data_IF_780259904947
#
_entry.id   IF_780259904947
#
_cell.length_a   1.000
_cell.length_b   1.000
_cell.length_c   1.000
_cell.angle_alpha   90.00
_cell.angle_beta   90.00
_cell.angle_gamma   90.00
#
_symmetry.space_group_name_H-M   'P 1'
#
loop_
_entity.id
_entity.type
_entity.pdbx_description
1 polymer ?
#
# COMPACT_ATOMS: atom_id res chain seq x y z
N UNK A 1 -12.06 40.95 -27.74
CA UNK A 1 -10.11 41.05 -27.32
C UNK A 1 -9.71 40.73 -25.83
N UNK A 2 -10.52 40.61 -24.75
CA UNK A 2 -9.91 40.16 -23.35
C UNK A 2 -10.30 38.71 -22.78
N UNK A 3 -11.13 37.83 -23.94
CA UNK A 3 -11.56 36.85 -24.11
C UNK A 3 -9.94 35.97 -24.17
N UNK A 4 -10.13 36.35 -26.02
CA UNK A 4 -8.82 35.41 -26.17
C UNK A 4 -7.40 35.87 -25.81
N UNK A 5 -7.13 36.44 -24.68
CA UNK A 5 -6.30 36.66 -24.39
C UNK A 5 -5.90 35.65 -22.48
N UNK A 6 -7.31 35.31 -22.19
CA UNK A 6 -7.14 34.59 -21.01
C UNK A 6 -6.55 33.18 -21.63
N UNK A 7 -7.21 32.26 -22.73
CA UNK A 7 -7.28 31.42 -23.02
C UNK A 7 -6.18 30.68 -23.67
N UNK A 8 -4.90 31.65 -23.81
CA UNK A 8 -3.88 31.84 -24.42
C UNK A 8 -2.71 31.39 -23.11
N UNK A 9 -3.34 31.86 -22.33
CA UNK A 9 -2.58 32.14 -20.94
C UNK A 9 -2.41 30.49 -20.07
N UNK A 10 -3.92 30.55 -20.12
CA UNK A 10 -3.91 29.02 -19.16
C UNK A 10 -3.61 27.73 -20.25
N UNK A 11 -3.57 27.81 -21.59
CA UNK A 11 -3.20 26.96 -22.75
C UNK A 11 -1.43 26.96 -22.52
N UNK A 12 -0.94 28.04 -22.03
CA UNK A 12 0.64 27.98 -21.73
C UNK A 12 1.41 27.02 -20.51
N UNK A 13 0.27 27.81 -19.34
CA UNK A 13 0.32 27.17 -18.45
C UNK A 13 0.27 25.77 -17.86
N UNK A 14 -0.89 25.07 -18.88
CA UNK A 14 -1.08 23.66 -18.74
C UNK A 14 -0.04 23.14 -19.71
N UNK A 15 0.35 23.14 -20.59
CA UNK A 15 1.50 22.99 -21.93
C UNK A 15 2.79 22.96 -21.16
N UNK A 16 3.21 24.50 -20.14
CA UNK A 16 4.15 24.28 -19.19
C UNK A 16 4.43 22.82 -18.49
N UNK A 17 3.31 22.67 -17.63
CA UNK A 17 3.43 21.61 -16.14
C UNK A 17 3.44 20.31 -16.69
N UNK A 18 2.94 19.68 -18.51
CA UNK A 18 3.00 18.69 -18.93
C UNK A 18 4.50 18.74 -19.15
N UNK A 19 4.97 19.29 -19.91
CA UNK A 19 6.35 19.43 -19.66
C UNK A 19 7.58 18.85 -18.69
N UNK A 20 7.14 19.63 -17.74
CA UNK A 20 7.96 19.75 -16.48
C UNK A 20 7.51 18.13 -15.85
N UNK A 21 6.59 17.72 -16.02
CA UNK A 21 6.49 16.29 -15.60
C UNK A 21 7.15 15.13 -15.93
N UNK A 22 7.56 15.39 -17.66
CA UNK A 22 8.30 14.34 -18.15
C UNK A 22 9.43 14.44 -18.25
N UNK A 23 10.34 15.65 -17.42
CA UNK A 23 11.65 15.95 -17.18
C UNK A 23 12.23 15.55 -16.35
N UNK A 24 10.94 15.53 -14.84
CA UNK A 24 11.00 15.21 -13.41
C UNK A 24 11.30 13.60 -13.42
N UNK A 25 10.45 12.93 -13.87
CA UNK A 25 10.43 11.44 -13.99
C UNK A 25 11.78 10.89 -14.96
N UNK A 26 12.72 11.36 -15.62
CA UNK A 26 13.64 11.30 -16.32
C UNK A 26 14.86 11.77 -15.49
N UNK A 27 14.66 12.40 -14.74
CA UNK A 27 15.76 13.42 -13.26
C UNK A 27 16.20 12.83 -12.25
N UNK A 28 15.63 11.83 -12.21
CA UNK A 28 15.41 11.10 -10.21
C UNK A 28 16.47 9.92 -10.92
N UNK A 29 17.05 9.51 -12.10
CA UNK A 29 17.76 8.18 -12.10
C UNK A 29 19.20 8.96 -11.92
N UNK A 30 19.41 10.01 -12.41
CA UNK A 30 20.65 10.16 -11.87
C UNK A 30 21.58 10.52 -10.91
N UNK A 31 20.73 10.94 -9.69
CA UNK A 31 20.98 11.89 -8.51
C UNK A 31 22.03 11.08 -7.52
N UNK A 32 21.31 9.61 -7.54
CA UNK A 32 21.38 9.08 -6.76
C UNK A 32 22.68 7.86 -6.17
N UNK A 33 23.82 8.37 -7.62
CA UNK A 33 25.21 7.37 -8.04
C UNK A 33 26.36 8.31 -7.59
N UNK A 34 25.89 9.69 -6.96
CA UNK A 34 26.95 10.73 -7.37
C UNK A 34 27.88 10.90 -5.99
N UNK A 35 27.32 10.39 -4.67
CA UNK A 35 27.51 10.91 -3.36
C UNK A 35 28.07 9.88 -2.19
N UNK A 36 28.41 8.95 -3.22
CA UNK A 36 29.10 7.45 -2.02
C UNK A 36 30.53 7.58 -2.20
N UNK A 37 31.50 8.70 -2.52
CA UNK A 37 32.76 8.72 -1.93
C UNK A 37 33.23 9.95 -1.06
N UNK A 38 33.73 9.63 -0.40
CA UNK A 38 33.85 10.58 0.86
C UNK A 38 33.23 10.43 2.38
N UNK A 39 33.12 9.12 2.98
CA UNK A 39 33.73 8.95 4.60
C UNK A 39 34.78 8.23 4.98
N UNK A 40 35.48 9.27 5.84
CA UNK A 40 36.69 8.74 6.37
C UNK A 40 36.39 7.75 7.37
N UNK A 41 37.89 6.63 8.00
CA UNK A 41 37.30 4.98 8.27
C UNK A 41 38.18 5.67 10.14
N UNK A 42 36.85 5.35 10.55
CA UNK A 42 37.11 5.55 12.32
C UNK A 42 37.29 3.75 12.67
N UNK A 43 38.59 3.98 13.75
CA UNK A 43 38.68 2.42 13.97
C UNK A 43 37.61 1.83 15.14
N UNK A 44 37.41 0.81 14.33
CA UNK A 44 36.01 -0.02 15.62
C UNK A 44 37.32 -1.39 16.48
N UNK A 45 37.00 -0.81 17.68
CA UNK A 45 37.95 -2.21 18.27
C UNK A 45 36.93 -3.51 18.15
N UNK A 46 37.11 -4.19 17.76
CA UNK A 46 36.72 -5.40 17.40
C UNK A 46 36.68 -6.11 18.49
N UNK A 47 35.31 -6.88 19.47
CA UNK A 47 35.49 -7.13 20.51
C UNK A 47 35.76 -8.86 19.96
N UNK A 48 35.87 -9.92 20.34
CA UNK A 48 35.72 -11.15 19.50
C UNK A 48 34.63 -11.40 20.47
N UNK A 49 33.84 -11.83 20.02
CA UNK A 49 32.46 -12.55 20.74
C UNK A 49 33.00 -13.86 19.91
N UNK A 50 32.92 -15.13 21.21
CA UNK A 50 33.51 -16.73 20.59
C UNK A 50 31.85 -17.39 19.51
N UNK A 51 32.41 -17.61 18.61
CA UNK A 51 31.10 -18.38 18.02
C UNK A 51 30.52 -19.60 18.53
N UNK A 52 30.52 -19.61 19.60
CA UNK A 52 29.97 -21.23 20.53
C UNK A 52 29.06 -21.40 20.80
N UNK A 53 28.09 -20.39 20.91
CA UNK A 53 26.60 -20.04 21.43
C UNK A 53 25.67 -19.31 21.07
N UNK A 54 25.48 -19.60 19.71
CA UNK A 54 24.20 -19.21 18.32
C UNK A 54 23.56 -20.96 18.38
N UNK A 55 23.06 -21.65 19.33
CA UNK A 55 22.10 -22.41 19.00
C UNK A 55 20.81 -21.92 18.95
N UNK A 56 19.90 -22.96 17.70
CA UNK A 56 19.05 -21.89 17.32
C UNK A 56 17.65 -21.96 18.22
N UNK A 57 17.71 -22.84 18.86
CA UNK A 57 16.95 -23.49 20.18
C UNK A 57 16.90 -22.54 21.47
N UNK A 58 15.59 -22.42 21.94
CA UNK A 58 15.52 -21.69 23.22
C UNK A 58 15.93 -23.01 24.60
N UNK A 59 15.90 -22.57 25.71
CA UNK A 59 16.76 -23.11 26.83
C UNK A 59 15.32 -24.75 27.12
N UNK A 60 13.94 -24.65 26.20
CA UNK A 60 13.55 -26.03 26.28
C UNK A 60 13.64 -26.60 25.38
N UNK A 61 14.49 -26.12 24.35
CA UNK A 61 14.89 -26.94 23.06
C UNK A 61 13.81 -26.63 21.86
N UNK A 62 13.13 -25.75 21.73
CA UNK A 62 12.25 -25.56 21.18
C UNK A 62 12.76 -24.39 20.03
N UNK A 63 12.10 -24.64 18.95
CA UNK A 63 12.69 -24.31 17.60
C UNK A 63 11.86 -22.61 17.31
N UNK A 64 10.71 -22.96 17.71
CA UNK A 64 9.79 -21.26 17.64
C UNK A 64 9.80 -20.81 18.60
N UNK A 65 10.06 -19.15 18.85
CA UNK A 65 9.36 -18.66 20.11
C UNK A 65 8.20 -17.76 19.75
N UNK A 66 7.56 -17.71 20.82
CA UNK A 66 6.32 -17.56 20.90
C UNK A 66 6.63 -15.47 20.52
N UNK A 67 7.23 -15.29 21.51
CA UNK A 67 7.97 -13.82 21.42
C UNK A 67 8.44 -12.77 20.24
N UNK A 68 8.83 -13.75 19.35
CA UNK A 68 10.18 -13.67 18.55
C UNK A 68 9.51 -13.89 17.42
N UNK A 69 8.35 -15.07 17.32
CA UNK A 69 8.06 -15.49 15.84
C UNK A 69 6.59 -15.52 15.89
N UNK A 70 6.01 -15.99 16.72
CA UNK A 70 3.91 -16.13 16.46
C UNK A 70 3.66 -14.46 17.01
N UNK A 71 4.17 -13.73 17.91
CA UNK A 71 3.47 -12.50 18.46
C UNK A 71 3.37 -11.54 17.59
N UNK A 72 4.77 -11.28 16.81
CA UNK A 72 4.66 -10.37 15.48
C UNK A 72 3.45 -10.51 14.47
N UNK A 73 3.30 -12.06 14.34
CA UNK A 73 2.72 -12.62 12.67
C UNK A 73 0.94 -12.23 13.47
N UNK A 74 0.48 -12.48 15.22
CA UNK A 74 -0.39 -12.30 15.58
C UNK A 74 -0.98 -11.10 15.32
N UNK A 75 0.09 -9.69 16.01
CA UNK A 75 0.14 -8.22 16.05
C UNK A 75 -0.28 -8.12 14.66
N UNK A 76 0.39 -8.53 13.51
CA UNK A 76 0.48 -7.73 12.14
C UNK A 76 -0.80 -8.17 11.25
N UNK A 77 -1.37 -9.79 11.05
CA UNK A 77 -2.61 -10.38 10.87
C UNK A 77 -3.81 -10.17 11.67
N UNK A 78 -3.68 -10.51 12.77
CA UNK A 78 -5.02 -10.43 13.83
C UNK A 78 -5.56 -9.71 14.71
N UNK A 79 -5.21 -8.72 15.39
CA UNK A 79 -5.05 -7.89 16.22
C UNK A 79 -5.67 -6.83 15.08
N UNK A 80 -6.14 -6.19 14.61
CA UNK A 80 -6.97 -5.23 13.75
C UNK A 80 -8.14 -5.50 14.06
N UNK A 81 -8.64 -7.02 13.67
CA UNK A 81 -9.97 -7.27 14.20
C UNK A 81 -10.38 -8.01 14.85
N UNK A 82 -9.32 -8.77 15.73
CA UNK A 82 -9.51 -9.71 16.65
C UNK A 82 -8.68 -8.64 18.17
N UNK A 83 -8.35 -7.64 18.34
CA UNK A 83 -8.08 -6.99 19.50
C UNK A 83 -9.08 -6.53 20.24
N UNK A 84 -8.81 -5.74 21.21
CA UNK A 84 -9.13 -5.34 22.67
C UNK A 84 -10.81 -4.80 22.55
N UNK A 85 -10.91 -4.00 21.88
CA UNK A 85 -11.34 -2.44 20.86
C UNK A 85 -12.43 -2.90 20.40
N UNK A 86 -12.76 -3.88 19.43
CA UNK A 86 -13.43 -4.63 18.48
C UNK A 86 -12.67 -5.69 17.78
N UNK A 87 -13.38 -6.78 19.04
CA UNK A 87 -13.17 -8.29 18.77
C UNK A 87 -13.95 -9.24 17.56
N UNK A 88 -14.02 -8.75 16.12
CA UNK A 88 -15.09 -9.58 15.49
C UNK A 88 -15.79 -11.09 16.22
N UNK A 89 -16.73 -11.37 16.21
CA UNK A 89 -17.02 -12.83 16.74
C UNK A 89 -16.98 -13.02 18.00
N UNK A 90 -16.77 -11.66 18.91
CA UNK A 90 -16.18 -12.41 20.43
C UNK A 90 -14.99 -12.59 20.33
N UNK A 91 -13.82 -13.00 19.50
CA UNK A 91 -12.87 -13.88 19.44
C UNK A 91 -11.75 -12.82 19.76
N UNK A 92 -11.14 -12.73 20.61
CA UNK A 92 -9.82 -12.13 21.34
C UNK A 92 -8.65 -13.07 20.93
N UNK A 93 -7.85 -12.43 20.01
CA UNK A 93 -6.41 -12.95 20.26
C UNK A 93 -5.09 -12.47 20.96
N UNK A 94 -5.51 -11.21 21.59
CA UNK A 94 -4.67 -10.75 22.72
C UNK A 94 -4.68 -11.66 24.20
N UNK A 95 -6.21 -12.58 24.08
CA UNK A 95 -6.13 -13.69 25.23
C UNK A 95 -5.98 -14.59 25.49
N UNK A 96 -4.63 -14.53 26.06
CA UNK A 96 -4.33 -16.53 25.88
C UNK A 96 -5.14 -17.33 26.34
N UNK A 97 -6.31 -16.76 26.88
CA UNK A 97 -6.80 -18.30 27.32
C UNK A 97 -8.17 -18.65 26.53
N UNK A 98 -8.61 -17.67 26.14
CA UNK A 98 -9.32 -17.90 24.63
C UNK A 98 -9.15 -18.55 23.40
N UNK A 99 -7.75 -18.21 23.05
CA UNK A 99 -7.17 -18.72 22.01
C UNK A 99 -6.33 -19.81 22.37
N UNK A 100 -6.13 -20.42 23.67
CA UNK A 100 -6.04 -21.90 23.77
C UNK A 100 -7.22 -22.73 23.89
N UNK A 101 -8.54 -22.05 23.54
CA UNK A 101 -9.91 -22.87 23.25
C UNK A 101 -9.67 -23.30 22.05
N UNK A 102 -8.65 -22.76 20.87
CA UNK A 102 -8.76 -23.52 19.40
C UNK A 102 -7.17 -23.74 19.19
N UNK A 103 -6.48 -24.41 19.69
CA UNK A 103 -5.30 -24.92 19.85
C UNK A 103 -5.28 -25.97 20.67
N UNK A 104 -4.79 -26.79 20.01
CA UNK A 104 -4.37 -28.26 20.56
C UNK A 104 -2.99 -28.34 20.79
N UNK A 105 -2.76 -28.16 21.93
CA UNK A 105 -0.70 -28.10 21.94
C UNK A 105 -0.36 -29.62 21.57
N UNK A 106 0.51 -29.33 20.83
CA UNK A 106 1.62 -30.58 20.12
C UNK A 106 0.85 -31.27 19.11
N UNK A 107 -0.42 -30.89 18.78
CA UNK A 107 -1.05 -31.28 17.64
C UNK A 107 -1.68 -29.92 16.59
N UNK A 108 -1.09 -29.45 15.48
CA UNK A 108 -1.15 -28.31 14.95
C UNK A 108 -2.93 -28.76 13.70
N UNK A 109 -2.34 -30.55 13.32
CA UNK A 109 -3.54 -30.93 12.82
C UNK A 109 -5.37 -31.17 13.48
N UNK A 110 -4.59 -30.86 14.72
CA UNK A 110 -6.41 -30.97 15.59
C UNK A 110 -6.82 -29.69 15.78
N UNK A 111 -5.99 -28.62 15.77
CA UNK A 111 -6.09 -27.21 16.79
C UNK A 111 -6.84 -26.24 15.33
N UNK A 112 -7.99 -26.19 15.98
CA UNK A 112 -9.19 -25.27 15.12
C UNK A 112 -8.46 -23.99 14.09
N UNK A 113 -7.74 -23.29 15.14
CA UNK A 113 -7.18 -22.14 14.46
C UNK A 113 -6.21 -22.56 13.14
N UNK A 114 -5.67 -23.46 13.23
CA UNK A 114 -4.90 -23.74 12.54
C UNK A 114 -5.60 -24.30 10.79
N UNK A 115 -6.43 -25.49 11.02
CA UNK A 115 -7.08 -26.41 9.92
C UNK A 115 -8.63 -25.61 9.57
N UNK A 116 -9.58 -24.92 10.63
CA UNK A 116 -10.78 -24.45 10.13
C UNK A 116 -10.35 -23.45 9.83
N UNK A 117 -9.17 -22.02 10.21
CA UNK A 117 -9.05 -20.73 9.90
C UNK A 117 -7.71 -20.30 8.63
N UNK A 118 -7.37 -20.87 9.47
CA UNK A 118 -5.43 -20.48 8.75
C UNK A 118 -4.97 -21.10 7.32
N UNK A 119 -5.82 -22.42 7.25
CA UNK A 119 -5.60 -23.64 6.06
C UNK A 119 -6.71 -23.75 5.12
N UNK A 120 -8.07 -23.16 5.52
CA UNK A 120 -9.26 -23.50 5.08
C UNK A 120 -9.00 -23.28 3.50
N UNK A 121 -10.16 -23.77 2.72
CA UNK A 121 -10.47 -23.22 1.43
C UNK A 121 -11.81 -22.83 1.50
N UNK A 122 -12.43 -22.18 2.48
CA UNK A 122 -13.83 -21.58 2.70
C UNK A 122 -13.22 -20.54 2.55
N UNK A 123 -13.71 -19.39 1.72
CA UNK A 123 -13.78 -17.99 1.55
C UNK A 123 -14.33 -17.17 3.35
N UNK A 124 -15.48 -17.65 3.23
CA UNK A 124 -16.42 -16.97 4.73
C UNK A 124 -15.64 -17.52 6.07
N UNK A 125 -14.50 -18.68 6.03
CA UNK A 125 -13.82 -18.83 7.35
C UNK A 125 -12.30 -18.57 7.15
N UNK A 126 -11.75 -18.76 5.92
CA UNK A 126 -10.25 -18.35 6.15
C UNK A 126 -10.21 -16.85 6.83
N UNK A 127 -9.02 -16.77 7.68
CA UNK A 127 -8.53 -15.77 8.37
C UNK A 127 -6.90 -15.28 8.44
N UNK A 128 -5.91 -14.89 8.28
CA UNK A 128 -7.26 -13.20 7.74
C UNK A 128 -7.89 -13.41 6.14
N UNK A 129 -9.05 -12.86 6.49
CA UNK A 129 -9.69 -12.99 4.73
C UNK A 129 -8.57 -12.51 4.24
N UNK A 130 -9.00 -12.51 2.71
CA UNK A 130 -8.55 -12.19 1.63
C UNK A 130 -8.28 -10.70 1.48
N UNK A 131 -9.33 -9.87 1.49
CA UNK A 131 -9.80 -8.58 1.83
C UNK A 131 -8.61 -7.70 2.57
N UNK A 132 -8.37 -8.62 3.51
CA UNK A 132 -7.20 -7.88 4.74
C UNK A 132 -6.33 -8.77 5.09
N UNK A 133 -5.36 -9.06 3.72
CA UNK A 133 -4.07 -9.33 3.74
C UNK A 133 -3.96 -10.97 3.97
N UNK A 134 -5.12 -11.47 4.10
CA UNK A 134 -4.30 -12.93 4.33
C UNK A 134 -4.49 -14.21 2.68
N UNK A 135 -4.36 -15.06 2.75
CA UNK A 135 -4.02 -16.35 3.44
C UNK A 135 -2.62 -15.53 3.79
N UNK A 136 -1.87 -16.33 5.65
CA UNK A 136 -0.39 -16.04 5.19
C UNK A 136 0.21 -16.89 4.43
N UNK A 137 1.64 -16.54 4.33
CA UNK A 137 2.52 -17.38 3.55
C UNK A 137 2.83 -18.88 3.69
N UNK A 138 3.28 -19.38 3.43
CA UNK A 138 3.89 -20.41 3.60
C UNK A 138 4.39 -20.43 4.53
N UNK A 139 5.89 -19.62 4.41
CA UNK A 139 6.70 -19.85 5.63
C UNK A 139 5.48 -19.28 7.33
N UNK A 140 5.19 -18.22 6.89
CA UNK A 140 4.12 -17.86 7.95
C UNK A 140 3.59 -18.78 8.76
N UNK A 141 2.46 -19.73 8.04
CA UNK A 141 1.86 -21.19 8.81
C UNK A 141 2.76 -22.10 9.22
N UNK A 142 3.76 -22.27 8.58
CA UNK A 142 5.17 -23.27 9.11
C UNK A 142 5.28 -23.00 10.19
N UNK A 143 6.04 -21.46 10.53
CA UNK A 143 5.84 -21.34 12.28
C UNK A 143 4.85 -21.40 13.03
N UNK A 144 3.81 -21.02 12.30
CA UNK A 144 2.41 -21.05 13.71
C UNK A 144 2.35 -22.48 13.92
N UNK A 145 2.37 -23.69 12.93
CA UNK A 145 2.36 -25.16 12.27
C UNK A 145 3.42 -25.83 13.66
N UNK A 146 4.59 -25.32 13.13
CA UNK A 146 6.05 -25.80 14.17
C UNK A 146 5.79 -25.29 15.62
N UNK A 147 5.35 -23.84 15.84
CA UNK A 147 4.98 -23.64 17.50
C UNK A 147 3.80 -24.62 17.97
N UNK A 148 2.87 -24.87 17.39
CA UNK A 148 2.03 -25.37 17.97
C UNK A 148 2.52 -26.86 18.34
N UNK A 149 2.62 -27.88 17.38
CA UNK A 149 3.88 -28.97 17.41
C UNK A 149 4.86 -28.89 18.39
N UNK A 150 5.27 -27.65 18.95
CA UNK A 150 6.21 -27.33 19.96
C UNK A 150 5.61 -27.35 20.97
N UNK A 151 3.98 -27.43 21.30
CA UNK A 151 3.13 -27.38 22.55
C UNK A 151 2.76 -26.06 22.76
N UNK A 152 2.24 -25.37 21.58
CA UNK A 152 2.32 -24.12 21.78
C UNK A 152 2.40 -22.95 22.59
N UNK A 153 4.02 -22.75 23.22
CA UNK A 153 4.24 -22.52 24.60
C UNK A 153 3.94 -20.76 24.61
N UNK A 154 2.86 -20.27 25.18
CA UNK A 154 3.08 -19.52 25.12
C UNK A 154 3.25 -18.47 27.19
N UNK A 155 4.14 -18.10 27.26
CA UNK A 155 4.33 -17.50 28.57
C UNK A 155 3.02 -16.61 29.07
N UNK A 156 2.80 -17.06 30.48
CA UNK A 156 1.60 -16.54 31.06
C UNK A 156 1.83 -14.94 31.59
N UNK A 157 3.21 -14.86 31.84
CA UNK A 157 3.71 -13.29 31.98
C UNK A 157 3.63 -12.05 30.19
N UNK A 158 3.67 -12.80 29.19
CA UNK A 158 3.60 -12.10 27.73
C UNK A 158 2.33 -11.77 27.29
N UNK A 159 2.23 -10.73 27.48
CA UNK A 159 0.63 -9.68 26.93
C UNK A 159 1.16 -8.95 25.18
N UNK A 160 0.31 -9.65 24.58
CA UNK A 160 0.22 -9.34 23.31
C UNK A 160 -0.64 -7.87 22.84
N UNK A 161 0.29 -6.98 23.77
CA UNK A 161 -0.55 -5.05 23.96
C UNK A 161 0.28 -4.60 22.48
N UNK A 162 -0.11 -4.15 21.60
CA UNK A 162 0.26 -2.89 20.49
C UNK A 162 1.98 -2.16 21.26
N UNK A 163 1.69 -2.20 22.69
CA UNK A 163 3.02 -1.49 23.12
C UNK A 163 4.42 -2.17 23.55
N UNK A 164 3.86 -3.38 23.73
CA UNK A 164 5.22 -4.22 24.08
C UNK A 164 6.29 -4.77 23.30
N UNK A 165 5.73 -5.64 22.46
CA UNK A 165 6.60 -6.07 20.97
C UNK A 165 7.26 -5.12 20.81
N UNK A 166 7.47 -4.08 20.82
CA UNK A 166 8.06 -2.86 20.78
C UNK A 166 9.79 -2.97 21.76
N UNK A 167 9.38 -3.86 22.97
CA UNK A 167 10.55 -3.88 24.14
C UNK A 167 11.88 -4.95 24.04
N UNK A 168 11.59 -6.27 22.87
CA UNK A 168 12.09 -7.29 22.26
C UNK A 168 13.12 -7.15 21.17
N UNK A 169 12.53 -6.33 20.49
CA UNK A 169 13.29 -5.97 19.02
C UNK A 169 14.03 -4.36 19.36
N UNK A 170 14.15 -4.16 20.79
CA UNK A 170 15.14 -3.18 21.47
C UNK A 170 16.56 -3.94 21.74
N UNK A 171 17.25 -4.70 20.60
CA UNK A 171 18.28 -5.06 20.24
C UNK A 171 18.92 -4.01 19.59
N UNK A 172 19.12 -2.46 19.46
CA UNK A 172 19.11 -1.10 18.85
C UNK A 172 20.30 -2.13 17.54
N UNK A 173 19.56 -2.23 16.88
CA UNK A 173 20.12 -1.93 15.26
C UNK A 173 20.12 -0.93 14.90
N UNK A 174 21.00 -0.38 15.20
CA UNK A 174 20.44 1.73 15.34
C UNK A 174 20.42 1.54 13.44
N UNK A 175 19.92 0.88 12.47
CA UNK A 175 19.62 1.26 11.23
C UNK A 175 18.91 2.72 11.32
N UNK A 176 20.01 3.79 11.30
CA UNK A 176 19.58 5.21 11.36
C UNK A 176 19.47 5.52 9.85
N UNK A 177 18.01 5.11 9.62
CA UNK A 177 17.24 5.96 8.37
C UNK A 177 17.48 7.36 8.59
N UNK A 178 18.20 7.66 8.19
CA UNK A 178 18.41 9.46 7.51
C UNK A 178 17.24 9.83 8.05
N UNK A 179 16.73 11.04 8.95
CA UNK A 179 15.47 11.44 8.86
C UNK A 179 14.92 12.20 7.26
N UNK A 180 13.80 11.66 6.91
CA UNK A 180 12.83 11.46 6.08
C UNK A 180 12.78 12.93 5.66
N UNK A 181 13.14 13.79 4.32
CA UNK A 181 13.31 15.16 3.92
C UNK A 181 11.91 15.52 3.94
N UNK A 182 12.06 17.11 4.51
CA UNK A 182 10.31 17.81 4.28
C UNK A 182 9.99 17.13 3.18
N UNK A 183 10.47 17.27 1.93
CA UNK A 183 9.94 17.11 0.69
C UNK A 183 9.28 15.55 0.96
N UNK A 184 9.96 14.51 1.11
CA UNK A 184 9.40 13.13 1.39
C UNK A 184 7.59 13.07 2.21
N UNK A 185 8.33 13.95 3.41
CA UNK A 185 7.09 13.86 4.48
C UNK A 185 6.07 14.25 4.02
N UNK A 186 5.74 15.44 3.19
CA UNK A 186 4.86 16.24 2.49
C UNK A 186 4.35 15.38 1.36
N UNK A 187 5.49 14.66 0.27
CA UNK A 187 5.13 13.43 -0.67
C UNK A 187 4.05 12.25 0.06
N UNK A 188 4.79 11.38 0.95
CA UNK A 188 3.89 10.99 1.80
C UNK A 188 2.62 11.04 2.72
N UNK A 189 2.73 12.46 3.11
CA UNK A 189 1.27 13.09 3.65
C UNK A 189 0.20 13.12 2.53
N UNK A 190 -0.10 13.53 1.69
CA UNK A 190 -0.55 13.79 0.81
C UNK A 190 -0.95 12.55 -0.33
N UNK A 191 -0.76 11.32 0.45
CA UNK A 191 -1.28 9.92 -0.12
C UNK A 191 -2.10 9.52 0.62
N UNK A 192 -2.61 10.38 1.67
CA UNK A 192 -3.70 10.16 2.42
C UNK A 192 -4.73 11.03 1.98
N UNK A 193 -4.69 11.82 1.64
CA UNK A 193 -5.87 12.85 0.80
C UNK A 193 -6.14 11.97 -0.54
N UNK A 194 -5.69 10.93 -1.04
CA UNK A 194 -6.54 9.99 -1.92
C UNK A 194 -7.99 9.70 -2.44
N UNK A 195 -8.07 9.25 -1.01
CA UNK A 195 -9.48 9.47 -1.01
C UNK A 195 -10.86 9.82 -0.60
N UNK A 196 -10.13 11.28 -0.54
CA UNK A 196 -10.43 12.43 -0.67
C UNK A 196 -10.50 12.87 -1.88
N UNK A 197 -9.86 12.93 -2.57
CA UNK A 197 -9.27 13.57 -3.96
C UNK A 197 -10.38 12.65 -5.33
N UNK A 198 -10.28 11.85 -4.91
CA UNK A 198 -10.88 10.84 -6.05
C UNK A 198 -11.91 10.80 -6.17
N UNK A 199 -13.17 12.23 -5.49
CA UNK A 199 -14.40 12.25 -5.60
C UNK A 199 -14.73 13.50 -6.61
N UNK A 200 -13.31 14.51 -6.78
CA UNK A 200 -13.70 15.04 -7.85
C UNK A 200 -13.61 14.85 -9.41
N UNK A 201 -12.61 13.75 -9.81
CA UNK A 201 -12.91 13.39 -10.72
C UNK A 201 -13.98 12.42 -10.77
N UNK A 202 -14.76 11.86 -10.23
CA UNK A 202 -15.75 10.90 -10.28
C UNK A 202 -16.80 11.95 -10.47
N UNK A 203 -17.13 12.84 -9.26
CA UNK A 203 -18.34 13.81 -9.64
C UNK A 203 -18.42 14.67 -11.07
N UNK A 204 -16.95 14.90 -10.91
CA UNK A 204 -16.97 16.06 -12.52
C UNK A 204 -17.50 15.28 -13.76
N UNK A 205 -16.74 13.86 -13.87
CA UNK A 205 -17.06 12.74 -15.33
C UNK A 205 -18.80 12.52 -15.20
N UNK A 206 -19.21 12.56 -14.33
CA UNK A 206 -20.56 11.77 -14.17
C UNK A 206 -21.30 12.73 -14.42
N UNK A 207 -21.08 14.26 -13.85
CA UNK A 207 -22.03 15.34 -13.97
C UNK A 207 -21.64 16.10 -15.26
N UNK A 208 -20.29 16.22 -15.95
CA UNK A 208 -20.30 16.19 -17.65
C UNK A 208 -20.92 15.26 -18.21
N UNK A 209 -21.43 14.04 -18.05
CA UNK A 209 -21.39 12.90 -18.77
C UNK A 209 -23.37 13.12 -18.69
N UNK A 210 -23.73 13.46 -17.54
CA UNK A 210 -24.99 14.25 -17.23
C UNK A 210 -25.85 14.78 -18.59
N UNK A 211 -24.56 16.17 -18.83
CA UNK A 211 -24.65 17.22 -19.45
C UNK A 211 -24.52 17.16 -21.01
N UNK A 212 -23.72 15.54 -21.26
CA UNK A 212 -23.78 15.09 -22.71
C UNK A 212 -25.05 14.40 -23.14
N UNK A 213 -26.01 13.96 -21.86
CA UNK A 213 -27.35 13.42 -22.21
C UNK A 213 -28.11 14.45 -22.66
N UNK A 214 -28.28 15.30 -21.54
CA UNK A 214 -28.68 16.68 -21.30
C UNK A 214 -28.63 17.37 -22.86
N UNK A 215 -27.89 17.00 -23.55
CA UNK A 215 -27.27 17.95 -24.76
C UNK A 215 -28.20 17.06 -25.60
N UNK A 216 -28.84 16.26 -25.71
CA UNK A 216 -29.51 15.56 -27.06
C UNK A 216 -31.07 16.32 -26.81
N UNK A 217 -31.83 16.46 -25.66
CA UNK A 217 -32.65 17.24 -25.42
C UNK A 217 -32.46 19.16 -26.03
N UNK A 218 -31.41 19.26 -25.22
CA UNK A 218 -31.19 20.98 -24.79
C UNK A 218 -29.59 20.84 -25.37
N UNK A 219 -29.52 21.59 -27.57
CA UNK A 219 -28.00 21.51 -27.66
C UNK A 219 -27.48 22.62 -27.26
N UNK A 220 -28.17 23.41 -26.11
CA UNK A 220 -27.33 24.47 -25.73
C UNK A 220 -26.31 24.20 -24.51
N UNK A 221 -26.72 23.36 -23.64
CA UNK A 221 -26.51 22.84 -22.49
C UNK A 221 -25.12 21.41 -22.92
N UNK A 222 -25.34 20.79 -24.12
CA UNK A 222 -24.84 19.94 -24.37
C UNK A 222 -22.96 19.90 -24.57
N UNK A 223 -22.68 21.11 -24.57
CA UNK A 223 -21.22 21.77 -25.03
C UNK A 223 -20.50 22.18 -23.87
N UNK A 224 -20.67 23.75 -23.56
CA UNK A 224 -19.91 24.04 -22.87
C UNK A 224 -19.77 23.11 -21.24
N UNK A 225 -20.51 22.88 -20.82
CA UNK A 225 -20.68 22.14 -19.50
C UNK A 225 -20.00 20.98 -19.24
N UNK A 226 -20.54 19.67 -20.11
CA UNK A 226 -19.29 19.17 -20.90
C UNK A 226 -17.93 19.18 -20.59
N UNK A 227 -17.70 19.59 -21.58
CA UNK A 227 -16.30 20.44 -22.01
C UNK A 227 -15.66 20.71 -20.34
N UNK A 228 -16.21 21.62 -19.82
CA UNK A 228 -15.71 22.36 -18.47
C UNK A 228 -15.36 21.34 -17.46
N UNK A 229 -16.40 20.05 -17.50
CA UNK A 229 -16.87 19.45 -16.89
C UNK A 229 -15.02 17.95 -16.66
N UNK A 230 -15.13 17.83 -17.98
CA UNK A 230 -13.79 17.16 -18.69
C UNK A 230 -12.31 17.54 -18.55
N UNK A 231 -12.44 18.79 -18.91
CA UNK A 231 -11.23 19.36 -18.20
C UNK A 231 -10.56 19.39 -16.95
N UNK A 232 -11.33 19.92 -16.15
CA UNK A 232 -11.22 19.86 -14.67
C UNK A 232 -10.96 18.41 -14.29
N UNK A 233 -11.82 18.12 -14.71
CA UNK A 233 -11.99 15.96 -14.00
C UNK A 233 -10.91 15.49 -14.90
N UNK A 234 -9.81 15.50 -15.55
CA UNK A 234 -8.50 15.23 -16.53
C UNK A 234 -7.81 15.54 -15.20
N UNK A 235 -7.97 17.13 -14.84
CA UNK A 235 -6.70 17.58 -14.01
C UNK A 235 -6.99 16.64 -12.50
N UNK A 236 -8.28 17.16 -11.69
CA UNK A 236 -7.89 16.13 -10.81
C UNK A 236 -7.87 14.50 -11.13
N UNK A 237 -8.33 13.52 -12.23
CA UNK A 237 -7.57 12.38 -12.13
C UNK A 237 -6.19 12.08 -12.08
N UNK A 238 -5.30 13.07 -12.62
CA UNK A 238 -4.20 12.98 -13.02
C UNK A 238 -3.32 13.02 -11.43
N UNK A 239 -4.16 14.04 -10.44
CA UNK A 239 -3.51 14.70 -9.04
C UNK A 239 -4.32 13.35 -7.97
N UNK A 240 -5.56 12.74 -8.66
CA UNK A 240 -5.90 11.92 -7.65
C UNK A 240 -4.67 10.51 -7.98
N UNK A 241 -4.65 10.00 -9.09
CA UNK A 241 -3.56 8.99 -9.22
C UNK A 241 -2.07 9.52 -8.63
N UNK A 242 -1.33 10.17 -8.82
CA UNK A 242 -0.35 10.98 -8.26
C UNK A 242 -0.60 10.52 -6.73
N UNK A 243 -1.87 11.29 -6.11
CA UNK A 243 -1.51 10.63 -4.99
C UNK A 243 -1.89 9.19 -4.20
N UNK A 244 -2.47 8.46 -5.18
CA UNK A 244 -2.26 6.86 -5.35
C UNK A 244 -1.13 6.30 -5.36
N UNK A 245 -0.68 6.72 -5.90
CA UNK A 245 1.52 6.74 -6.17
C UNK A 245 1.92 6.60 -5.03
N UNK A 246 1.49 7.79 -4.24
CA UNK A 246 2.35 7.97 -2.92
C UNK A 246 1.59 7.63 -2.10
N UNK A 247 0.78 7.00 -1.71
CA UNK A 247 0.23 6.23 -0.97
C UNK A 247 0.14 4.90 -0.67
N UNK A 248 0.35 4.08 -1.88
CA UNK A 248 0.86 2.90 -2.46
C UNK A 248 2.41 2.89 -2.23
N UNK A 249 3.01 3.78 -2.12
CA UNK A 249 4.81 3.71 -1.85
C UNK A 249 4.51 3.64 -0.23
N UNK A 250 3.85 4.20 0.59
CA UNK A 250 3.58 4.14 2.03
C UNK A 250 3.44 3.01 2.46
N UNK A 251 2.18 2.17 1.69
CA UNK A 251 1.86 1.03 2.46
C UNK A 251 2.47 -0.14 1.78
N UNK A 252 3.79 0.06 1.33
CA UNK A 252 4.86 -0.75 0.81
C UNK A 252 4.17 -1.95 -0.97
N UNK A 253 3.00 -1.20 -1.30
CA UNK A 253 2.92 -1.84 -2.81
C UNK A 253 3.24 -0.94 -3.85
N UNK A 254 4.66 -0.04 -3.39
CA UNK A 254 4.75 1.02 -4.59
C UNK A 254 5.79 0.81 -5.47
N UNK A 255 6.72 -0.74 -5.13
CA UNK A 255 7.55 -1.01 -6.37
C UNK A 255 6.92 -1.33 -7.70
N UNK A 256 7.56 -0.27 -8.77
CA UNK A 256 7.32 -0.96 -9.84
C UNK A 256 7.86 -2.01 -10.26
N UNK A 257 8.31 -2.92 -9.37
CA UNK A 257 8.76 -4.63 -9.99
C UNK A 257 8.02 -5.55 -8.96
N UNK A 258 7.55 -5.17 -7.90
CA UNK A 258 6.46 -6.22 -7.62
C UNK A 258 5.14 -6.51 -8.47
N UNK A 259 5.68 -7.06 -9.37
CA UNK A 259 4.04 -7.85 -10.43
C UNK A 259 3.87 -9.33 -10.07
N UNK A 260 4.17 -9.64 -8.77
CA UNK A 260 3.65 -10.55 -8.07
C UNK A 260 2.32 -10.98 -8.18
N UNK A 261 1.60 -10.75 -8.71
CA UNK A 261 -0.16 -11.11 -8.94
C UNK A 261 -0.43 -12.16 -7.80
N UNK A 262 0.48 -13.19 -7.34
CA UNK A 262 0.63 -13.73 -6.11
C UNK A 262 -0.16 -12.96 -5.10
N UNK A 263 0.58 -12.29 -4.62
CA UNK A 263 0.66 -11.54 -3.27
C UNK A 263 0.09 -10.07 -2.96
N UNK A 264 -0.60 -9.00 -4.20
CA UNK A 264 -1.48 -8.22 -4.45
C UNK A 264 -3.23 -9.17 -4.42
N UNK A 265 -3.64 -8.42 -3.28
CA UNK A 265 -5.10 -8.61 -4.04
C UNK A 265 -5.66 -8.56 -4.96
N UNK A 266 -6.51 -9.39 -5.58
CA UNK A 266 -7.44 -8.93 -7.06
C UNK A 266 -7.87 -7.64 -7.26
N UNK A 267 -8.37 -7.55 -5.87
CA UNK A 267 -9.52 -5.48 -5.98
C UNK A 267 -8.45 -4.95 -6.41
N UNK A 268 -7.08 -4.85 -5.23
CA UNK A 268 -6.42 -3.99 -5.44
C UNK A 268 -5.32 -3.48 -6.62
N UNK A 269 -5.71 -4.49 -6.95
CA UNK A 269 -4.68 -4.71 -8.71
C UNK A 269 -5.63 -4.22 -9.82
N UNK A 270 -6.82 -4.30 -9.60
CA UNK A 270 -7.75 -3.92 -10.65
C UNK A 270 -7.98 -2.26 -9.98
N UNK A 271 -8.20 -1.90 -8.99
CA UNK A 271 -8.29 -0.27 -8.44
C UNK A 271 -7.18 0.30 -8.96
N UNK A 272 -6.27 -0.11 -8.87
CA UNK A 272 -5.25 0.84 -9.24
C UNK A 272 -5.31 0.86 -10.93
N UNK A 273 -5.32 -0.29 -11.34
CA UNK A 273 -5.26 -0.36 -12.91
C UNK A 273 -6.42 0.61 -13.83
N UNK A 274 -7.20 0.07 -13.29
CA UNK A 274 -8.38 0.58 -13.68
C UNK A 274 -8.83 2.44 -13.73
N UNK A 275 -7.83 2.99 -12.20
CA UNK A 275 -7.58 4.46 -11.91
C UNK A 275 -6.73 5.23 -13.33
N UNK A 276 -6.04 4.91 -13.37
CA UNK A 276 -4.71 4.96 -14.23
C UNK A 276 -5.27 4.82 -15.82
N UNK A 277 -6.09 4.28 -15.77
CA UNK A 277 -6.96 3.97 -17.40
C UNK A 277 -8.07 4.99 -17.67
N UNK A 278 -8.53 5.39 -16.55
CA UNK A 278 -9.81 6.42 -16.35
C UNK A 278 -8.45 7.85 -16.89
N UNK A 279 -7.76 8.36 -15.65
CA UNK A 279 -6.90 9.13 -15.92
C UNK A 279 -5.93 9.67 -17.47
N UNK A 280 -5.64 8.93 -17.87
CA UNK A 280 -4.96 8.83 -19.14
C UNK A 280 -6.30 8.69 -20.63
N UNK A 281 -7.29 8.41 -19.87
CA UNK A 281 -8.59 8.15 -21.11
C UNK A 281 -9.30 9.56 -21.16
N UNK A 282 -9.14 10.44 -19.90
CA UNK A 282 -10.13 11.40 -19.56
C UNK A 282 -8.65 12.67 -20.37
N UNK A 283 -7.92 12.37 -19.91
CA UNK A 283 -7.02 13.53 -20.68
C UNK A 283 -6.96 13.07 -22.16
N UNK A 284 -6.49 12.20 -22.24
CA UNK A 284 -6.88 12.26 -24.12
C UNK A 284 -8.28 12.52 -24.75
N UNK A 285 -9.04 12.45 -24.11
CA UNK A 285 -10.43 12.69 -24.25
C UNK A 285 -10.40 14.70 -24.43
N UNK A 286 -9.87 15.03 -23.43
CA UNK A 286 -9.63 16.63 -23.26
C UNK A 286 -8.85 17.38 -24.22
N UNK A 287 -7.66 16.51 -24.76
CA UNK A 287 -7.14 16.73 -25.74
C UNK A 287 -7.75 16.71 -27.12
N UNK A 288 -8.97 15.69 -27.69
CA UNK A 288 -9.56 16.03 -28.68
C UNK A 288 -10.70 16.72 -28.23
N UNK A 289 -10.78 17.25 -26.93
CA UNK A 289 -12.26 18.20 -26.76
C UNK A 289 -11.63 19.78 -26.99
N UNK A 290 -10.51 19.78 -26.66
CA UNK A 290 -9.82 21.13 -27.40
C UNK A 290 -9.52 21.30 -28.81
N UNK A 291 -9.11 19.88 -29.41
CA UNK A 291 -8.58 20.56 -30.82
C UNK A 291 -10.11 20.46 -31.56
N UNK A 292 -11.31 19.58 -31.02
CA UNK A 292 -12.41 20.08 -31.78
C UNK A 292 -13.07 21.22 -31.71
N UNK A 293 -12.24 22.69 -30.88
CA UNK A 293 -12.62 23.61 -30.62
C UNK A 293 -11.89 24.79 -31.62
N UNK A 294 -10.63 23.93 -31.89
CA UNK A 294 -10.14 24.76 -32.99
C UNK A 294 -10.35 24.71 -34.56
N UNK A 295 -11.38 24.08 -35.08
CA UNK A 295 -12.15 24.05 -35.97
C UNK A 295 -13.59 23.31 -35.74
N UNK A 296 -14.65 23.36 -37.35
CA UNK A 296 -15.81 22.72 -37.41
C UNK A 296 -15.59 21.30 -37.51
N UNK A 297 -15.41 20.57 -36.34
CA UNK A 297 -14.96 18.87 -36.52
C UNK A 297 -15.96 17.95 -35.99
N UNK A 298 -17.38 17.72 -36.45
CA UNK A 298 -18.23 17.04 -36.12
C UNK A 298 -17.57 15.65 -35.48
N UNK A 299 -16.63 14.93 -36.08
CA UNK A 299 -16.67 13.68 -35.84
C UNK A 299 -15.97 13.57 -34.43
N UNK A 300 -15.24 15.06 -34.17
CA UNK A 300 -14.40 14.73 -32.97
C UNK A 300 -15.04 15.30 -32.01
N UNK A 301 -16.24 16.10 -32.29
CA UNK A 301 -17.16 16.25 -31.42
C UNK A 301 -17.95 15.23 -30.56
N UNK A 302 -18.12 14.53 -31.33
CA UNK A 302 -18.72 13.26 -31.02
C UNK A 302 -17.93 12.32 -30.50
N UNK A 303 -16.43 12.24 -31.03
CA UNK A 303 -15.59 10.95 -30.05
C UNK A 303 -15.32 11.78 -28.50
N UNK A 304 -15.16 12.94 -28.25
CA UNK A 304 -14.90 13.18 -26.53
C UNK A 304 -16.14 13.36 -25.99
N UNK A 305 -17.14 13.62 -26.37
CA UNK A 305 -18.63 13.54 -26.01
C UNK A 305 -18.88 12.32 -25.38
N UNK A 306 -18.64 11.39 -26.38
CA UNK A 306 -18.71 9.52 -26.16
C UNK A 306 -17.56 8.83 -25.03
N UNK A 307 -16.32 9.62 -25.10
CA UNK A 307 -15.41 9.30 -24.51
C UNK A 307 -15.44 9.76 -22.82
N UNK A 308 -16.07 11.12 -22.93
CA UNK A 308 -16.62 11.81 -21.55
C UNK A 308 -17.85 10.51 -20.31
N UNK A 309 -18.85 9.89 -22.01
CA UNK A 309 -19.46 8.74 -21.41
C UNK A 309 -18.68 7.63 -20.93
N UNK A 310 -18.09 6.91 -21.45
CA UNK A 310 -16.80 5.99 -21.39
C UNK A 310 -16.86 6.45 -20.18
N UNK A 311 -15.64 7.58 -19.59
CA UNK A 311 -14.95 7.38 -19.04
C UNK A 311 -15.60 7.68 -17.25
N UNK A 312 -17.18 8.22 -17.78
CA UNK A 312 -17.86 8.24 -16.40
C UNK A 312 -18.58 6.79 -15.82
N UNK A 313 -18.38 6.40 -16.87
CA UNK A 313 -19.05 4.80 -16.67
C UNK A 313 -17.93 4.19 -15.90
N UNK A 314 -16.67 3.95 -16.32
CA UNK A 314 -15.76 3.60 -15.85
C UNK A 314 -15.06 3.90 -14.38
N UNK A 315 -15.33 5.40 -14.37
CA UNK A 315 -14.92 5.79 -12.84
C UNK A 315 -16.11 5.28 -11.54
N UNK A 316 -17.46 5.01 -12.55
CA UNK A 316 -18.49 4.76 -11.76
C UNK A 316 -18.55 3.67 -10.89
N UNK A 317 -17.55 2.45 -12.00
CA UNK A 317 -16.92 1.07 -11.54
C UNK A 317 -16.26 0.90 -10.42
N UNK A 318 -14.80 1.71 -11.12
CA UNK A 318 -13.69 1.92 -10.18
C UNK A 318 -14.38 2.52 -8.67
N UNK A 319 -15.33 3.35 -8.68
CA UNK A 319 -15.03 4.34 -7.48
C UNK A 319 -16.51 3.03 -6.94
N UNK A 320 -16.97 2.54 -7.20
CA UNK A 320 -17.87 0.95 -6.59
C UNK A 320 -16.53 0.45 -5.63
N UNK A 321 -15.73 0.07 -6.76
CA UNK A 321 -14.87 -0.75 -5.98
C UNK A 321 -13.63 -0.47 -4.94
N UNK A 322 -13.29 1.46 -5.24
CA UNK A 322 -13.40 2.19 -4.17
C UNK A 322 -14.12 2.39 -3.03
N UNK A 323 -15.07 2.13 -2.84
CA UNK A 323 -15.98 2.60 -1.77
C UNK A 323 -16.01 1.24 -0.94
N UNK A 324 -15.80 -0.01 -1.58
CA UNK A 324 -15.75 -1.52 -0.56
C UNK A 324 -14.65 -1.28 0.39
N UNK A 325 -13.18 -0.23 0.05
CA UNK A 325 -12.34 -0.36 0.99
C UNK A 325 -12.20 0.65 2.10
N UNK A 326 -11.98 -0.40 3.36
CA UNK A 326 -12.00 0.46 4.70
C UNK A 326 -10.62 0.92 5.02
N UNK A 327 -11.13 2.23 5.71
CA UNK A 327 -10.15 3.08 6.16
C UNK A 327 -10.11 3.02 7.85
N UNK A 328 -9.06 2.28 8.66
CA UNK A 328 -9.62 2.16 10.41
C UNK A 328 -9.13 3.67 10.61
N UNK A 329 -9.86 4.14 11.67
CA UNK A 329 -9.82 5.03 12.55
C UNK A 329 -8.31 6.13 12.73
N UNK A 330 -7.43 5.39 12.94
CA UNK A 330 -5.59 5.57 12.56
C UNK A 330 -5.73 6.67 11.13
N UNK A 331 -6.53 6.56 10.05
CA UNK A 331 -5.76 7.23 9.16
C UNK A 331 -5.43 8.35 8.69
N UNK A 332 -6.31 8.77 9.26
CA UNK A 332 -5.78 10.95 8.95
C UNK A 332 -4.64 10.93 10.81
N UNK A 333 -5.03 10.65 11.23
CA UNK A 333 -3.54 10.62 12.58
C UNK A 333 -2.50 10.80 12.17
N UNK A 334 -2.48 9.46 11.53
CA UNK A 334 -1.20 8.36 10.71
C UNK A 334 -0.36 9.90 9.89
N UNK A 335 -1.43 10.53 9.04
CA UNK A 335 -1.26 11.31 7.48
C UNK A 335 -0.41 12.81 8.46
N UNK A 336 -0.79 13.29 9.84
CA UNK A 336 -0.18 14.42 10.53
C UNK A 336 1.17 14.02 11.14
N UNK A 337 0.99 12.96 11.76
CA UNK A 337 2.41 11.83 12.29
C UNK A 337 2.99 11.68 11.07
N UNK A 338 3.20 11.59 10.04
CA UNK A 338 4.09 11.25 8.88
C UNK A 338 4.46 12.82 8.47
N UNK A 339 3.59 13.67 8.32
CA UNK A 339 3.73 15.36 7.87
C UNK A 339 5.18 15.89 9.29
N UNK A 340 4.78 15.38 10.57
CA UNK A 340 5.47 16.31 11.62
C UNK A 340 6.53 15.53 11.44
N UNK A 341 6.64 14.60 11.49
CA UNK A 341 7.84 13.51 11.13
C UNK A 341 7.84 13.04 13.14
N UNK A 342 7.10 13.01 13.66
CA UNK A 342 6.39 12.48 15.13
C UNK A 342 6.25 11.33 14.60
N UNK A 343 6.28 10.39 13.74
CA UNK A 343 6.33 9.41 13.31
C UNK A 343 7.43 8.42 13.67
N UNK A 344 6.96 7.93 15.19
CA UNK A 344 7.70 6.55 15.97
C UNK A 344 7.60 5.46 15.10
N UNK A 345 8.76 5.06 14.95
CA UNK A 345 8.94 3.36 13.90
C UNK A 345 8.19 2.62 15.38
N UNK A 346 6.80 2.49 14.51
CA UNK A 346 6.17 1.66 14.59
C UNK A 346 6.57 0.22 14.12
N UNK A 347 7.08 -0.68 14.58
CA UNK A 347 7.19 -1.73 14.25
C UNK A 347 6.75 -2.60 13.53
N UNK A 348 5.79 -2.22 13.16
CA UNK A 348 4.37 -2.70 12.19
C UNK A 348 4.58 -2.62 10.71
N UNK A 349 5.28 -1.74 10.14
CA UNK A 349 6.13 -1.30 8.98
C UNK A 349 7.76 -1.49 8.10
N UNK A 350 8.14 -2.46 8.78
CA UNK A 350 9.99 -2.78 8.71
C UNK A 350 9.53 -4.13 7.64
N UNK A 351 9.27 -4.08 6.86
CA UNK A 351 9.87 -5.02 5.99
C UNK A 351 10.54 -5.40 5.80
N UNK A 352 11.23 -6.91 6.75
CA UNK A 352 12.12 -7.30 7.08
C UNK A 352 12.71 -8.28 5.52
N UNK A 353 13.90 -7.53 4.79
CA UNK A 353 14.10 -8.17 3.60
C UNK A 353 14.96 -9.50 4.18
N UNK A 354 14.49 -10.35 4.31
CA UNK A 354 15.37 -11.94 4.13
C UNK A 354 16.36 -12.01 3.08
N UNK A 355 17.71 -11.41 3.54
CA UNK A 355 18.89 -11.67 2.71
C UNK A 355 19.42 -12.92 2.87
N UNK A 356 18.98 -13.88 1.51
CA UNK A 356 19.54 -15.43 1.66
C UNK A 356 21.10 -15.53 1.90
N UNK A 357 21.26 -15.78 3.19
CA UNK A 357 23.10 -15.77 3.39
C UNK A 357 23.33 -17.36 2.73
N UNK A 358 23.78 -17.24 1.33
CA UNK A 358 24.25 -18.96 0.68
C UNK A 358 26.03 -19.16 1.69
N UNK A 359 25.12 -20.11 2.24
CA UNK A 359 26.48 -20.41 2.98
C UNK A 359 27.25 -21.51 2.50
N UNK A 360 28.48 -20.89 1.94
CA UNK A 360 29.67 -21.76 1.11
C UNK A 360 29.95 -22.49 2.81
N UNK A 361 30.00 -23.76 1.62
CA UNK A 361 30.52 -25.03 2.89
C UNK A 361 32.21 -24.96 2.97
N UNK A 362 33.05 -25.52 3.84
CA UNK A 362 34.71 -25.26 4.27
C UNK A 362 34.66 -26.58 3.49
N UNK A 363 35.54 -26.03 2.12
CA UNK A 363 36.54 -27.30 1.61
C UNK A 363 37.10 -28.22 2.67
N UNK A 364 37.11 -29.50 2.62
CA UNK A 364 37.99 -30.06 3.19
C UNK A 364 39.07 -29.92 2.60
N UNK A 365 40.15 -29.72 3.52
CA UNK A 365 41.70 -29.81 3.32
C UNK A 365 42.22 -31.01 3.19
N UNK A 366 42.10 -31.90 2.30
CA UNK A 366 42.74 -33.48 2.87
C UNK A 366 44.74 -33.36 2.65
N UNK A 367 45.48 -32.55 3.69
CA UNK A 367 46.08 -32.95 3.70
C UNK A 367 46.63 -34.42 4.02
N UNK A 368 47.36 -34.79 3.29
CA UNK A 368 48.64 -36.06 3.67
C UNK A 368 47.51 -37.40 3.27
#
# INVERSE_FOLDING_TARGET
MFQLHLDAGIARFIFGCLVAFTLTVAGQGRAAVSSAQDAEVLDVEIVEVDAAETTPLDENGHLVQFGRDIAPLLVKHCLECHGPDDAKNDFRVDDRDMMMDYLEPDDADSSTLYVDYLTTDDEDMLMPPRSHGGPLSAGELALVKVWINEGADWPEDFAIDGSRVAVLLDVDVDVAQAPKSLLERVWAAQGFLHPATVHFPIALLMFGAGFVVLGWKWPSLGTQIPLACLLFGAVSAVGATLMGWSFATEQGYGSWNRFDAEMMDREIFWHRWSGVIVSILSVGFAIVALLSLRGDRPKMNFVWKFGLLVCAAISGLVGHQGGEMSYGEDFYPKMFRTLLGTEKVDVDSVDVEVVDIEVVAPQEDTGE
#
